data_IF_958798336863
#
_entry.id   IF_958798336863
#
_cell.length_a   1.000
_cell.length_b   1.000
_cell.length_c   1.000
_cell.angle_alpha   90.00
_cell.angle_beta   90.00
_cell.angle_gamma   90.00
#
_symmetry.space_group_name_H-M   'P 1'
#
loop_
_entity.id
_entity.type
_entity.pdbx_description
1 polymer ?
#
# COMPACT_ATOMS: atom_id res chain seq x y z
N UNK A 1 22.02 16.07 1.96
CA UNK A 1 21.60 15.22 1.15
C UNK A 1 21.31 16.52 -0.28
N UNK A 2 22.50 15.98 -1.23
CA UNK A 2 22.46 17.16 -1.86
C UNK A 2 21.87 16.30 -3.56
N UNK A 3 20.28 16.85 -3.18
CA UNK A 3 19.76 16.56 -4.39
C UNK A 3 20.38 17.02 -6.00
N UNK A 4 20.09 15.91 -6.76
CA UNK A 4 21.04 16.77 -8.56
C UNK A 4 20.75 17.93 -8.63
N UNK A 5 21.01 19.01 -8.52
CA UNK A 5 19.85 20.38 -8.94
C UNK A 5 21.31 20.38 -10.23
N UNK A 6 22.09 19.43 -10.77
CA UNK A 6 22.06 19.39 -12.48
C UNK A 6 21.25 18.68 -12.80
N UNK A 7 19.96 18.34 -12.90
CA UNK A 7 18.85 17.67 -13.23
C UNK A 7 18.80 18.70 -14.47
N UNK A 8 18.95 18.67 -15.49
CA UNK A 8 18.40 19.55 -16.60
C UNK A 8 17.00 19.54 -16.89
N UNK A 9 16.02 20.75 -15.89
CA UNK A 9 14.87 20.46 -16.13
C UNK A 9 14.00 21.87 -17.03
N UNK A 10 13.55 21.21 -18.32
CA UNK A 10 12.58 22.16 -18.82
C UNK A 10 12.06 22.93 -17.99
N UNK A 11 11.59 24.29 -18.64
CA UNK A 11 10.95 25.50 -18.56
C UNK A 11 9.07 24.75 -17.73
N UNK A 12 8.86 24.56 -18.37
CA UNK A 12 7.30 23.00 -18.28
C UNK A 12 7.64 22.86 -16.36
N UNK A 13 8.66 22.07 -16.57
CA UNK A 13 8.88 21.10 -15.52
C UNK A 13 9.05 21.97 -14.33
N UNK A 14 10.25 23.33 -14.23
CA UNK A 14 10.13 24.43 -13.41
C UNK A 14 9.18 24.91 -12.90
N UNK A 15 7.85 25.27 -13.17
CA UNK A 15 6.56 25.59 -13.80
C UNK A 15 6.14 25.10 -12.75
N UNK A 16 6.20 23.41 -13.29
CA UNK A 16 5.07 22.43 -12.93
C UNK A 16 5.24 21.92 -11.03
N UNK A 17 6.91 22.15 -10.55
CA UNK A 17 7.30 22.48 -9.36
C UNK A 17 7.09 23.50 -8.11
N UNK A 18 6.24 24.64 -9.11
CA UNK A 18 6.29 25.67 -8.32
C UNK A 18 4.31 25.57 -8.44
N UNK A 19 3.74 24.25 -8.93
CA UNK A 19 2.15 24.70 -8.42
C UNK A 19 1.87 23.83 -7.23
N UNK A 20 0.81 24.29 -6.58
CA UNK A 20 0.63 23.98 -5.42
C UNK A 20 -0.68 22.80 -5.10
N UNK A 21 -0.15 21.97 -4.70
CA UNK A 21 -0.79 19.98 -4.79
C UNK A 21 -2.09 20.26 -5.44
N UNK A 22 -2.77 21.02 -4.46
CA UNK A 22 -4.09 20.85 -4.71
C UNK A 22 -4.84 21.52 -5.89
N UNK A 23 -4.17 22.25 -6.97
CA UNK A 23 -4.35 22.65 -8.09
C UNK A 23 -4.37 20.86 -9.28
N UNK A 24 -3.24 20.35 -8.67
CA UNK A 24 -2.69 18.53 -9.70
C UNK A 24 -3.47 17.50 -9.27
N UNK A 25 -4.85 17.59 -8.78
CA UNK A 25 -5.51 16.74 -7.91
C UNK A 25 -7.03 17.04 -8.72
N UNK A 26 -7.18 17.29 -9.84
CA UNK A 26 -8.25 17.36 -10.50
C UNK A 26 -8.58 15.46 -10.82
N UNK A 27 -10.25 15.66 -10.74
CA UNK A 27 -11.23 14.33 -10.85
C UNK A 27 -10.26 13.04 -12.25
N UNK A 28 -9.88 14.20 -13.23
CA UNK A 28 -9.59 13.63 -14.35
C UNK A 28 -8.09 12.39 -14.09
N UNK A 29 -7.09 12.83 -13.16
CA UNK A 29 -5.80 12.70 -12.17
C UNK A 29 -6.03 10.68 -11.87
N UNK A 30 -7.10 10.72 -11.33
CA UNK A 30 -7.83 9.14 -10.86
C UNK A 30 -7.99 8.15 -11.77
N UNK A 31 -8.07 8.78 -13.32
CA UNK A 31 -8.61 7.96 -14.56
C UNK A 31 -7.42 6.91 -14.24
N UNK A 32 -6.20 7.48 -14.24
CA UNK A 32 -5.00 5.95 -14.91
C UNK A 32 -5.34 4.38 -13.70
N UNK A 33 -5.67 5.07 -12.46
CA UNK A 33 -5.79 3.62 -11.66
C UNK A 33 -7.13 3.37 -11.36
N UNK A 34 -8.28 4.27 -11.37
CA UNK A 34 -9.63 4.05 -11.30
C UNK A 34 -10.07 2.63 -11.38
N UNK A 35 -9.34 2.26 -12.75
CA UNK A 35 -10.18 0.79 -13.24
C UNK A 35 -9.94 -0.58 -11.81
N UNK A 36 -8.76 0.00 -11.33
CA UNK A 36 -7.88 -0.79 -10.03
C UNK A 36 -8.68 -0.56 -9.04
N UNK A 37 -9.50 0.66 -8.64
CA UNK A 37 -10.16 1.06 -7.60
C UNK A 37 -11.91 0.52 -7.60
N UNK A 38 -12.00 0.43 -8.96
CA UNK A 38 -13.88 -0.48 -9.26
C UNK A 38 -13.12 -2.21 -9.43
N UNK A 39 -12.27 -2.40 -9.85
CA UNK A 39 -11.84 -4.03 -9.59
C UNK A 39 -11.78 -4.57 -7.99
N UNK A 40 -11.15 -3.78 -7.26
CA UNK A 40 -11.18 -3.72 -5.80
C UNK A 40 -12.22 -3.89 -5.03
N UNK A 41 -13.50 -2.79 -5.19
CA UNK A 41 -14.52 -2.81 -4.20
C UNK A 41 -15.81 -4.06 -5.58
N UNK A 42 -15.47 -4.25 -6.54
CA UNK A 42 -16.28 -5.60 -6.96
C UNK A 42 -15.80 -6.58 -6.58
N UNK A 43 -14.34 -6.70 -6.26
CA UNK A 43 -13.96 -7.92 -5.45
C UNK A 43 -14.59 -7.94 -4.43
N UNK A 44 -14.85 -7.00 -3.48
CA UNK A 44 -14.78 -7.15 -2.12
C UNK A 44 -16.51 -7.34 -1.67
N UNK A 45 -17.41 -6.55 -2.83
CA UNK A 45 -18.59 -7.15 -3.28
C UNK A 45 -18.81 -8.14 -3.07
N UNK A 46 -18.10 -9.30 -4.16
CA UNK A 46 -18.32 -10.21 -4.29
C UNK A 46 -18.15 -11.61 -3.50
N UNK A 47 -17.43 -11.16 -2.44
CA UNK A 47 -17.17 -11.64 -1.15
C UNK A 47 -17.38 -11.43 -0.17
N UNK A 48 -18.99 -10.40 0.15
CA UNK A 48 -19.67 -9.82 0.69
C UNK A 48 -18.99 -9.12 2.20
N UNK A 49 -17.59 -8.87 1.66
CA UNK A 49 -17.22 -7.52 2.56
C UNK A 49 -17.56 -6.40 2.34
N UNK A 50 -17.84 -5.95 3.54
CA UNK A 50 -18.74 -4.41 3.60
C UNK A 50 -17.99 -3.65 4.38
N UNK A 51 -15.95 -3.59 3.34
CA UNK A 51 -15.26 -2.60 3.57
C UNK A 51 -15.37 -1.82 2.46
N UNK A 52 -15.27 -0.37 2.19
CA UNK A 52 -15.59 0.62 1.44
C UNK A 52 -14.51 1.64 1.84
N UNK A 53 -13.30 1.10 2.10
CA UNK A 53 -11.96 2.73 2.26
C UNK A 53 -12.24 3.54 1.39
N UNK A 54 -11.87 5.05 2.01
CA UNK A 54 -11.80 5.81 1.25
C UNK A 54 -10.50 5.96 0.88
N UNK A 55 -9.82 6.69 -0.39
CA UNK A 55 -8.96 6.64 -0.71
C UNK A 55 -8.22 8.05 -1.20
N UNK A 56 -7.54 8.46 -0.26
CA UNK A 56 -7.36 9.94 -0.27
C UNK A 56 -5.42 9.97 -0.65
N UNK A 57 -4.72 11.21 -0.86
CA UNK A 57 -3.43 11.58 -1.20
C UNK A 57 -2.92 12.28 0.23
N UNK A 58 -1.79 11.29 -0.11
CA UNK A 58 -0.48 12.01 1.07
C UNK A 58 1.20 11.30 0.81
N UNK A 59 1.94 11.44 1.52
CA UNK A 59 3.22 11.68 1.13
C UNK A 59 3.56 9.91 0.73
N UNK A 60 2.63 9.52 1.62
CA UNK A 60 3.10 7.61 1.32
C UNK A 60 1.83 6.89 1.18
N UNK A 61 2.29 5.42 1.20
CA UNK A 61 1.16 4.62 1.20
C UNK A 61 0.87 4.13 2.63
N UNK A 62 -0.30 4.16 3.19
CA UNK A 62 -0.68 3.52 4.43
C UNK A 62 -2.17 3.45 4.75
N UNK A 63 -2.56 2.63 5.53
CA UNK A 63 -3.92 2.40 6.29
C UNK A 63 -3.91 2.87 7.77
N UNK A 64 -4.13 3.92 7.80
CA UNK A 64 -4.24 4.69 9.69
C UNK A 64 -5.37 3.84 10.29
N UNK A 65 -4.88 3.22 11.29
CA UNK A 65 -5.53 2.54 12.51
C UNK A 65 -7.07 3.66 12.85
N UNK A 66 -7.55 2.69 12.92
CA UNK A 66 -8.94 3.27 13.99
C UNK A 66 -10.08 4.09 12.46
N UNK A 67 -9.36 4.10 11.36
CA UNK A 67 -10.00 4.91 10.29
C UNK A 67 -10.45 3.96 9.12
N UNK A 68 -11.33 4.03 8.16
CA UNK A 68 -11.83 3.02 6.77
C UNK A 68 -11.51 4.02 5.75
N UNK A 69 -10.06 3.88 5.92
CA UNK A 69 -9.68 4.51 4.67
C UNK A 69 -7.97 4.11 3.95
N UNK A 70 -7.39 4.28 2.99
CA UNK A 70 -5.65 4.01 2.31
C UNK A 70 -5.64 5.05 1.61
N UNK A 71 -4.39 6.15 2.50
CA UNK A 71 -3.49 7.34 2.26
C UNK A 71 -2.90 6.45 0.28
N UNK A 72 -2.67 7.37 -0.43
CA UNK A 72 -2.03 6.79 -1.51
C UNK A 72 -1.02 7.96 -1.87
N UNK A 73 0.20 7.59 -2.22
CA UNK A 73 1.18 8.71 -2.48
C UNK A 73 0.91 10.11 -3.47
N UNK A 74 1.27 11.50 -2.96
CA UNK A 74 0.70 12.37 -3.69
C UNK A 74 1.42 12.39 -5.41
N UNK A 75 2.28 11.92 -5.55
CA UNK A 75 3.04 12.00 -7.20
C UNK A 75 2.12 10.89 -8.17
N UNK A 76 0.90 10.06 -7.55
CA UNK A 76 0.04 9.16 -8.20
C UNK A 76 -0.77 10.31 -8.74
N UNK A 77 -1.44 11.36 -7.96
CA UNK A 77 -1.96 12.49 -8.81
C UNK A 77 -2.34 13.00 -10.23
N UNK A 78 -0.58 12.72 -10.58
CA UNK A 78 -0.57 13.62 -11.98
C UNK A 78 0.48 12.83 -12.81
N UNK A 79 -0.19 12.52 -13.94
CA UNK A 79 0.73 11.17 -14.65
C UNK A 79 2.60 12.34 -15.30
N UNK A 80 2.77 13.67 -15.16
CA UNK A 80 3.72 13.99 -14.64
C UNK A 80 4.63 14.09 -13.88
N UNK A 81 4.33 13.51 -12.87
CA UNK A 81 4.63 13.88 -11.16
C UNK A 81 6.03 12.64 -11.47
N UNK A 82 5.32 11.83 -11.75
CA UNK A 82 6.54 10.38 -11.44
C UNK A 82 7.90 10.37 -12.44
N UNK A 83 7.71 10.91 -13.67
CA UNK A 83 8.57 11.02 -14.78
C UNK A 83 10.22 12.40 -13.55
N UNK A 84 8.90 13.64 -13.59
CA UNK A 84 9.66 14.75 -12.99
C UNK A 84 10.41 14.20 -11.35
N UNK A 85 10.10 13.50 -10.45
CA UNK A 85 10.35 13.26 -9.52
C UNK A 85 11.64 12.11 -9.52
N UNK A 86 11.67 11.28 -10.68
CA UNK A 86 12.80 10.26 -10.98
C UNK A 86 13.81 11.14 -11.77
N UNK A 87 13.65 12.33 -12.08
CA UNK A 87 14.85 12.76 -12.75
C UNK A 87 15.62 13.40 -11.82
N UNK A 88 14.38 14.16 -10.38
CA UNK A 88 15.16 14.53 -9.49
C UNK A 88 15.87 13.65 -8.75
N UNK A 89 16.28 12.06 -8.84
CA UNK A 89 16.59 10.53 -8.03
C UNK A 89 15.95 10.14 -7.19
N UNK A 90 14.21 10.75 -6.77
CA UNK A 90 13.73 10.24 -5.88
C UNK A 90 12.89 8.99 -6.51
N UNK A 91 12.83 7.67 -5.10
CA UNK A 91 12.47 6.33 -5.65
C UNK A 91 10.60 6.87 -5.31
N UNK A 92 9.82 5.86 -6.16
CA UNK A 92 8.37 6.37 -6.25
C UNK A 92 8.03 4.35 -6.54
N UNK A 93 6.80 4.20 -5.50
CA UNK A 93 5.80 3.17 -5.89
C UNK A 93 4.59 3.16 -6.23
N UNK A 94 4.42 1.85 -6.81
CA UNK A 94 3.12 1.73 -7.12
C UNK A 94 2.68 3.23 -8.57
N UNK A 95 4.00 2.94 -9.28
CA UNK A 95 3.72 4.19 -10.39
C UNK A 95 2.92 3.47 -11.31
N UNK A 96 2.43 2.15 -12.17
CA UNK A 96 2.24 1.35 -12.71
C UNK A 96 0.95 0.86 -11.90
N UNK A 97 0.12 0.46 -13.27
CA UNK A 97 -0.94 0.09 -13.11
C UNK A 97 -1.05 -1.61 -11.99
N UNK A 98 0.06 -2.65 -12.75
CA UNK A 98 0.46 -3.64 -11.43
C UNK A 98 1.02 -3.43 -10.42
N UNK A 99 1.73 -2.78 -10.52
CA UNK A 99 2.39 -1.84 -8.98
C UNK A 99 1.41 -1.35 -7.77
N UNK A 100 0.60 -0.06 -8.53
CA UNK A 100 -0.74 0.06 -8.10
C UNK A 100 -1.72 -1.30 -7.31
N UNK A 101 -2.18 -1.83 -8.11
CA UNK A 101 -3.01 -2.82 -7.84
C UNK A 101 -2.30 -3.67 -6.48
N UNK A 102 -0.79 -4.40 -6.49
CA UNK A 102 -0.16 -4.96 -5.52
C UNK A 102 -0.09 -4.24 -4.23
N UNK A 103 -0.16 -2.73 -4.43
CA UNK A 103 0.15 -2.36 -3.12
C UNK A 103 -1.42 -1.62 -2.42
N UNK A 104 -1.92 -1.21 -3.19
CA UNK A 104 -3.40 -1.35 -2.80
C UNK A 104 -4.38 -2.26 -1.87
N UNK A 105 -4.30 -3.75 -2.83
CA UNK A 105 -4.35 -4.76 -2.28
C UNK A 105 -3.76 -5.29 -0.68
N UNK A 106 -2.33 -4.75 -0.60
CA UNK A 106 -1.72 -4.61 0.21
C UNK A 106 -2.33 -3.63 1.53
N UNK A 107 -2.68 -2.46 1.45
CA UNK A 107 -3.21 -1.89 2.34
C UNK A 107 -4.73 -1.76 2.52
N UNK A 108 -5.61 -2.78 1.95
CA UNK A 108 -6.57 -2.96 1.78
C UNK A 108 -6.87 -3.76 2.71
N UNK A 109 -5.70 -4.59 3.17
CA UNK A 109 -5.05 -5.49 3.96
C UNK A 109 -5.36 -5.40 5.00
N UNK A 110 -4.79 -4.42 5.48
CA UNK A 110 -4.35 -3.71 6.47
C UNK A 110 -6.05 -2.89 6.73
N UNK A 111 -6.84 -2.14 5.95
CA UNK A 111 -8.07 -1.59 6.21
C UNK A 111 -9.68 -2.84 6.37
N UNK A 112 -9.20 -3.85 6.14
CA UNK A 112 -9.75 -4.92 6.40
C UNK A 112 -9.86 -5.21 7.85
N UNK A 113 -8.33 -5.60 8.14
CA UNK A 113 -8.32 -6.09 9.47
C UNK A 113 -8.36 -4.90 10.52
N UNK A 114 -8.18 -3.83 10.49
CA UNK A 114 -8.65 -2.19 11.65
C UNK A 114 -10.42 -2.43 11.39
N UNK A 115 -11.06 -2.56 9.93
CA UNK A 115 -12.33 -2.24 10.03
C UNK A 115 -13.16 -3.30 11.08
N UNK A 116 -12.46 -5.00 11.17
CA UNK A 116 -13.09 -6.02 11.34
C UNK A 116 -12.95 -6.12 13.19
N UNK A 117 -11.53 -5.21 13.28
CA UNK A 117 -10.74 -5.77 14.65
C UNK A 117 -10.10 -6.99 14.60
N UNK A 118 -9.30 -7.65 13.50
CA UNK A 118 -8.61 -9.04 12.89
C UNK A 118 -7.55 -8.84 14.04
N UNK A 119 -6.57 -8.17 14.44
CA UNK A 119 -5.82 -8.25 14.91
C UNK A 119 -5.57 -8.78 16.53
N UNK A 120 -6.64 -8.54 17.25
CA UNK A 120 -6.82 -9.08 18.55
C UNK A 120 -7.34 -11.01 18.35
N UNK A 121 -7.84 -11.41 17.36
CA UNK A 121 -8.20 -12.64 17.47
C UNK A 121 -7.14 -13.52 17.33
N UNK A 122 -7.43 -14.59 17.89
CA UNK A 122 -6.85 -15.42 18.71
C UNK A 122 -6.09 -16.36 17.19
N UNK A 123 -7.13 -16.46 16.17
CA UNK A 123 -6.59 -17.35 15.04
C UNK A 123 -5.90 -16.27 14.14
N UNK A 124 -5.76 -15.10 14.09
CA UNK A 124 -5.18 -14.04 13.74
C UNK A 124 -3.41 -13.99 13.81
N UNK A 125 -3.55 -13.87 15.26
CA UNK A 125 -2.14 -14.20 16.15
C UNK A 125 -1.53 -15.50 16.16
N UNK A 126 -2.42 -16.45 16.08
CA UNK A 126 -1.79 -18.18 15.96
C UNK A 126 -0.77 -18.08 14.85
N UNK A 127 -1.77 -17.55 13.72
CA UNK A 127 -1.33 -17.40 11.87
C UNK A 127 -0.45 -16.76 11.65
N UNK A 128 -0.28 -15.36 12.01
CA UNK A 128 0.82 -14.87 11.65
C UNK A 128 1.52 -14.16 12.72
N UNK A 129 1.70 -14.29 14.33
CA UNK A 129 2.06 -13.11 14.90
C UNK A 129 1.43 -12.42 15.28
N UNK A 130 1.92 -11.85 16.41
CA UNK A 130 1.36 -10.69 17.40
C UNK A 130 1.32 -9.78 16.66
N UNK A 131 0.63 -8.53 16.79
CA UNK A 131 0.71 -7.35 16.51
C UNK A 131 1.46 -6.44 17.31
N UNK A 132 1.53 -6.76 18.76
CA UNK A 132 2.39 -5.77 19.55
C UNK A 132 3.59 -6.16 19.44
N UNK A 133 4.33 -7.16 18.90
CA UNK A 133 5.53 -6.86 18.33
C UNK A 133 6.05 -5.57 18.15
N UNK A 134 7.06 -5.03 18.17
CA UNK A 134 7.61 -3.90 17.98
C UNK A 134 8.23 -4.03 16.33
N UNK A 135 7.99 -3.41 15.51
CA UNK A 135 8.92 -3.39 14.20
C UNK A 135 10.19 -2.86 14.13
N UNK A 136 10.64 -3.86 12.94
CA UNK A 136 12.26 -3.67 13.40
C UNK A 136 12.79 -2.67 12.82
N UNK A 137 13.78 -1.98 13.19
CA UNK A 137 14.27 -0.99 12.33
C UNK A 137 15.19 -1.36 11.55
N UNK A 138 15.82 -2.50 11.29
CA UNK A 138 16.30 -3.34 10.00
C UNK A 138 15.70 -4.83 10.00
N UNK A 139 15.13 -4.86 8.72
CA UNK A 139 14.99 -6.61 8.48
C UNK A 139 15.50 -7.31 7.38
N UNK A 140 15.77 -8.41 7.49
CA UNK A 140 16.77 -9.08 6.58
C UNK A 140 15.82 -10.50 6.27
N UNK A 141 15.35 -10.47 5.20
CA UNK A 141 14.24 -11.63 4.77
C UNK A 141 15.02 -12.84 3.75
N UNK A 142 14.71 -14.54 4.50
CA UNK A 142 14.95 -14.85 3.31
C UNK A 142 13.86 -15.00 2.30
N UNK A 143 15.12 -15.06 0.90
CA UNK A 143 14.16 -15.26 -0.18
C UNK A 143 13.99 -16.60 -0.94
N UNK A 144 14.62 -17.57 -0.23
CA UNK A 144 14.18 -18.72 -0.30
C UNK A 144 13.07 -19.24 0.86
N UNK A 145 12.83 -18.56 1.85
CA UNK A 145 11.40 -18.96 2.18
C UNK A 145 10.21 -19.15 1.70
N UNK A 146 9.37 -20.65 2.06
CA UNK A 146 7.89 -20.70 1.38
C UNK A 146 6.91 -20.56 2.48
N UNK A 147 7.17 -19.96 4.02
CA UNK A 147 6.25 -19.84 4.46
C UNK A 147 5.61 -18.36 4.07
N UNK A 148 5.94 -17.63 3.64
CA UNK A 148 5.51 -16.56 3.53
C UNK A 148 4.87 -16.61 1.52
N UNK A 149 3.75 -15.90 1.63
CA UNK A 149 3.43 -15.11 0.32
C UNK A 149 4.42 -14.09 -0.37
N UNK A 150 4.52 -13.96 -1.81
CA UNK A 150 4.95 -13.02 -2.19
C UNK A 150 4.26 -12.24 -2.76
N UNK A 151 4.11 -10.82 -2.42
CA UNK A 151 2.90 -9.97 -3.19
C UNK A 151 4.17 -8.52 -3.67
N UNK A 152 4.71 -8.16 -2.39
CA UNK A 152 5.73 -6.73 -2.93
C UNK A 152 6.68 -7.50 -2.92
N UNK A 153 7.81 -6.46 -3.29
CA UNK A 153 9.42 -7.26 -3.29
C UNK A 153 9.94 -7.13 -1.70
N UNK A 154 11.21 -7.44 -1.91
CA UNK A 154 12.11 -7.13 -0.62
C UNK A 154 11.68 -8.05 0.72
N UNK A 155 10.88 -8.94 -0.11
CA UNK A 155 10.54 -9.64 1.23
C UNK A 155 9.64 -9.28 2.48
N UNK A 156 8.91 -7.91 2.12
CA UNK A 156 7.47 -7.84 2.57
C UNK A 156 6.82 -7.98 3.91
N UNK A 157 6.44 -9.48 3.47
CA UNK A 157 5.64 -10.17 4.25
C UNK A 157 6.48 -10.91 5.38
N UNK A 158 7.86 -10.53 5.17
CA UNK A 158 8.87 -11.34 6.40
C UNK A 158 9.15 -10.28 7.80
N UNK A 159 8.74 -8.85 7.02
CA UNK A 159 8.87 -7.52 8.08
C UNK A 159 8.36 -7.44 9.16
N UNK A 160 7.13 -8.20 9.30
CA UNK A 160 6.54 -8.15 10.45
C UNK A 160 5.55 -8.72 10.60
N UNK A 161 4.48 -9.25 11.33
CA UNK A 161 2.96 -10.07 11.60
C UNK A 161 1.76 -9.36 10.80
N UNK A 162 1.93 -7.91 10.63
CA UNK A 162 0.95 -6.90 9.84
C UNK A 162 1.38 -7.19 8.70
N UNK A 163 2.20 -6.91 8.22
CA UNK A 163 3.07 -6.89 6.68
C UNK A 163 2.48 -8.37 6.33
N UNK A 164 3.33 -9.36 7.20
CA UNK A 164 2.44 -10.40 6.56
C UNK A 164 1.23 -11.02 6.00
N UNK A 165 0.35 -10.58 7.49
CA UNK A 165 -1.66 -10.31 7.05
C UNK A 165 -1.44 -10.08 5.53
N UNK A 166 -1.10 -8.85 5.72
CA UNK A 166 -1.63 -7.88 4.68
C UNK A 166 -1.02 -8.18 3.15
N UNK A 167 -0.27 -8.63 3.11
CA UNK A 167 0.58 -9.86 2.15
C UNK A 167 0.02 -11.00 1.50
N UNK A 168 -0.46 -11.61 2.43
CA UNK A 168 -1.51 -13.05 2.33
C UNK A 168 -3.13 -12.32 2.12
N UNK A 169 -3.43 -11.37 2.34
CA UNK A 169 -4.19 -10.53 1.87
C UNK A 169 -4.58 -10.34 0.72
N UNK A 170 -3.93 -9.58 0.13
CA UNK A 170 -3.27 -9.05 -1.45
C UNK A 170 -3.20 -9.99 -2.31
N UNK A 171 -2.69 -10.96 -2.05
CA UNK A 171 -2.73 -12.45 -2.51
C UNK A 171 -4.03 -13.15 -2.57
N UNK A 172 -4.74 -12.91 -1.31
CA UNK A 172 -5.67 -13.75 -1.40
C UNK A 172 -6.76 -12.91 -2.06
N UNK A 173 -6.62 -11.77 -2.57
CA UNK A 173 -7.91 -10.95 -3.23
C UNK A 173 -7.33 -11.10 -4.57
N UNK A 174 -6.86 -11.96 -4.93
CA UNK A 174 -6.65 -12.67 -6.57
C UNK A 174 -7.77 -14.16 -6.52
N UNK A 175 -7.39 -14.65 -7.40
CA UNK A 175 -8.44 -15.93 -7.46
C UNK A 175 -7.85 -17.16 -6.51
N UNK A 176 -8.89 -18.00 -6.12
CA UNK A 176 -8.88 -19.63 -5.28
C UNK A 176 -7.95 -19.73 -5.91
N UNK A 177 -8.19 -20.41 -7.80
CA UNK A 177 -7.37 -21.24 -8.38
C UNK A 177 -6.30 -20.23 -8.56
N UNK A 178 -5.74 -19.38 -8.59
CA UNK A 178 -4.31 -18.35 -8.63
C UNK A 178 -3.65 -18.86 -7.43
N UNK A 179 -4.21 -18.58 -5.92
CA UNK A 179 -3.34 -18.75 -5.08
C UNK A 179 -2.84 -19.97 -4.19
N UNK A 180 -4.12 -21.36 -4.63
CA UNK A 180 -3.88 -22.47 -4.65
C UNK A 180 -3.00 -23.08 -5.76
N UNK A 181 -2.48 -23.06 -7.12
CA UNK A 181 -1.50 -23.21 -7.70
C UNK A 181 -0.06 -22.68 -7.60
N UNK A 182 -0.13 -21.22 -7.11
CA UNK A 182 0.98 -20.59 -7.07
C UNK A 182 1.40 -20.79 -5.80
N UNK A 183 0.60 -21.40 -4.73
CA UNK A 183 1.31 -21.39 -3.63
C UNK A 183 1.13 -23.37 -3.07
N UNK A 184 1.23 -24.01 -4.11
CA UNK A 184 1.00 -25.60 -3.90
C UNK A 184 2.59 -25.73 -3.34
N UNK A 185 2.02 -27.25 -2.22
CA UNK A 185 3.54 -27.25 -1.32
C UNK A 185 4.02 -26.08 -0.85
N UNK A 186 3.60 -24.97 -0.54
CA UNK A 186 4.14 -23.88 0.42
C UNK A 186 3.36 -23.87 1.53
N UNK A 187 4.29 -23.58 3.07
CA UNK A 187 3.18 -23.41 4.27
C UNK A 187 2.25 -22.32 4.07
N UNK A 188 3.18 -21.27 3.68
CA UNK A 188 2.37 -20.46 3.08
C UNK A 188 0.51 -20.36 2.65
N UNK A 189 0.51 -21.51 1.94
CA UNK A 189 -1.24 -21.59 1.67
C UNK A 189 -2.05 -22.02 2.40
N UNK A 190 -1.16 -22.86 3.31
CA UNK A 190 -2.33 -22.58 4.84
C UNK A 190 -2.69 -21.28 5.50
N UNK A 191 -2.14 -20.29 5.35
CA UNK A 191 -2.10 -19.20 5.51
C UNK A 191 -3.27 -18.65 4.80
N UNK A 192 -3.08 -19.02 3.40
CA UNK A 192 -4.36 -18.44 2.61
C UNK A 192 -5.68 -19.17 2.62
N UNK A 193 -5.65 -20.55 3.22
CA UNK A 193 -6.55 -21.06 3.30
C UNK A 193 -7.36 -20.60 4.66
N UNK A 194 -6.41 -20.74 5.97
CA UNK A 194 -7.23 -20.09 7.01
C UNK A 194 -7.90 -18.38 6.91
N UNK A 195 -7.41 -17.37 6.04
CA UNK A 195 -7.68 -16.35 5.87
C UNK A 195 -9.01 -16.66 5.12
N UNK A 196 -9.04 -17.34 3.98
CA UNK A 196 -10.60 -17.56 3.25
C UNK A 196 -11.18 -18.28 3.75
N UNK A 197 -11.25 -19.05 4.92
CA UNK A 197 -12.38 -19.55 6.06
C UNK A 197 -12.78 -18.27 6.61
N UNK A 198 -12.14 -17.56 7.51
CA UNK A 198 -12.40 -16.63 8.30
C UNK A 198 -12.83 -15.77 7.68
N UNK A 199 -12.46 -15.13 6.39
CA UNK A 199 -12.89 -13.47 5.39
C UNK A 199 -14.43 -14.44 5.11
N UNK A 200 -14.96 -16.11 4.79
CA UNK A 200 -16.07 -16.13 4.36
C UNK A 200 -17.26 -16.14 5.27
N UNK A 201 -16.63 -15.98 6.60
CA UNK A 201 -17.83 -16.31 7.96
C UNK A 201 -18.00 -14.46 8.57
N UNK A 202 -16.73 -13.56 7.82
CA UNK A 202 -16.79 -12.46 8.07
C UNK A 202 -18.17 -11.98 7.55
N UNK A 203 -18.69 -12.16 6.11
CA UNK A 203 -19.71 -11.67 5.02
C UNK A 203 -20.51 -11.18 6.17
N UNK A 204 -21.27 -10.85 6.94
CA UNK A 204 -22.78 -10.93 7.54
C UNK A 204 -22.21 -9.91 8.82
N UNK A 205 -20.81 -9.50 9.57
CA UNK A 205 -20.93 -8.62 10.57
C UNK A 205 -20.40 -6.90 10.04
N UNK A 206 -21.22 -6.58 10.53
CA UNK A 206 -21.06 -4.94 10.76
C UNK A 206 -19.57 -4.31 10.81
N UNK A 207 -18.96 -3.50 9.95
CA UNK A 207 -18.02 -3.20 10.05
C UNK A 207 -17.63 -1.99 11.60
N UNK A 208 -16.71 -2.24 12.29
CA UNK A 208 -16.34 -1.36 13.78
C UNK A 208 -16.17 0.30 13.65
N UNK A 209 -15.75 0.30 12.16
CA UNK A 209 -14.98 1.87 11.63
C UNK A 209 -15.63 2.06 11.09
N UNK A 210 -16.74 3.38 11.06
CA UNK A 210 -17.13 4.15 9.82
C UNK A 210 -16.87 4.39 8.80
N UNK A 211 -16.99 5.00 7.81
CA UNK A 211 -16.12 5.65 6.80
C UNK A 211 -16.25 7.32 7.36
N UNK A 212 -15.09 8.35 6.85
CA UNK A 212 -15.62 9.34 6.97
C UNK A 212 -14.54 10.91 7.11
N UNK A 213 -13.45 10.10 8.30
CA UNK A 213 -12.33 11.11 8.35
C UNK A 213 -10.95 10.37 7.40
N UNK A 214 -10.44 11.50 6.99
CA UNK A 214 -8.99 11.08 6.51
C UNK A 214 -8.42 11.93 7.35
N UNK A 215 -6.92 11.10 7.43
CA UNK A 215 -5.49 11.17 8.30
C UNK A 215 -4.48 11.85 7.38
N UNK A 216 -4.27 13.17 7.75
CA UNK A 216 -3.14 13.51 7.12
C UNK A 216 -2.83 14.24 5.28
N UNK A 217 -4.48 14.22 5.17
CA UNK A 217 -4.58 14.59 3.68
C UNK A 217 -3.73 15.93 3.10
N UNK A 218 -3.13 15.22 1.92
CA UNK A 218 -2.73 16.54 1.00
C UNK A 218 -3.97 16.72 0.03
N UNK A 219 -4.90 16.09 -0.49
CA UNK A 219 -6.12 16.34 -1.18
C UNK A 219 -6.26 18.22 -1.22
N UNK A 220 -6.30 18.68 0.16
CA UNK A 220 -6.44 20.19 0.01
C UNK A 220 -5.49 21.30 0.36
N UNK A 221 -3.71 20.06 -0.18
CA UNK A 221 -2.95 20.85 -0.05
C UNK A 221 -2.41 22.23 -0.65
N UNK A 222 -1.62 23.39 -0.05
CA UNK A 222 -1.44 24.45 -0.77
C UNK A 222 -0.01 24.26 -0.80
N UNK A 223 0.92 23.15 0.24
CA UNK A 223 1.87 23.16 -0.29
C UNK A 223 2.57 22.83 -1.86
N UNK A 224 3.58 23.42 -2.24
CA UNK A 224 3.80 23.38 -3.27
C UNK A 224 4.42 21.99 -3.58
N UNK A 225 4.48 21.30 -5.16
CA UNK A 225 4.97 20.22 -5.87
C UNK A 225 6.49 19.86 -5.32
N UNK A 226 7.09 20.44 -5.24
CA UNK A 226 8.77 20.69 -5.18
C UNK A 226 9.04 20.29 -3.64
N UNK A 227 7.87 20.99 -2.87
CA UNK A 227 8.52 20.93 -1.28
C UNK A 227 8.01 19.20 -0.55
N UNK A 228 6.78 18.78 -1.80
CA UNK A 228 6.33 17.50 -1.57
C UNK A 228 7.53 16.86 -2.25
N UNK A 229 7.78 16.47 -3.58
CA UNK A 229 8.57 16.10 -3.75
C UNK A 229 9.99 15.63 -2.75
N UNK A 230 10.52 16.61 -2.64
CA UNK A 230 11.66 17.05 -1.23
C UNK A 230 11.59 15.85 -0.29
N UNK A 231 10.82 15.75 0.58
CA UNK A 231 10.08 14.56 0.96
C UNK A 231 10.26 13.21 0.70
N UNK A 232 10.52 12.83 -0.67
CA UNK A 232 10.75 11.85 -0.81
C UNK A 232 12.00 11.07 -0.85
N UNK A 233 12.22 9.60 -0.03
CA UNK A 233 13.30 9.37 -0.39
C UNK A 233 13.78 9.01 -1.95
N UNK A 234 15.59 9.16 -1.44
CA UNK A 234 16.07 8.95 -2.50
C UNK A 234 15.86 7.32 -3.07
N UNK A 235 16.60 7.18 -4.41
CA UNK A 235 16.40 5.83 -5.25
C UNK A 235 17.92 5.40 -4.91
N UNK A 236 18.61 6.16 -4.58
CA UNK A 236 20.15 5.62 -3.76
C UNK A 236 20.41 5.17 -2.67
N UNK A 237 19.61 5.63 -1.60
CA UNK A 237 18.74 5.56 -0.32
C UNK A 237 18.67 3.85 -0.11
N UNK A 238 17.17 3.63 -1.45
CA UNK A 238 16.91 2.70 -0.87
C UNK A 238 17.46 1.34 -1.94
N UNK A 239 18.70 1.84 -2.84
CA UNK A 239 19.15 0.62 -3.45
C UNK A 239 19.93 -0.09 -2.18
N UNK A 240 20.82 1.03 -1.27
CA UNK A 240 21.57 0.07 -0.63
C UNK A 240 20.93 0.02 0.97
N UNK A 241 19.72 -0.22 0.71
CA UNK A 241 18.63 -0.41 1.96
C UNK A 241 18.01 -2.06 1.52
N UNK A 242 18.51 -2.11 0.55
CA UNK A 242 17.89 -3.96 0.17
C UNK A 242 18.19 -5.17 1.05
N UNK A 243 18.67 -4.92 2.43
CA UNK A 243 18.34 -5.62 3.02
C UNK A 243 18.28 -4.63 4.67
N UNK A 244 17.21 -4.10 4.37
CA UNK A 244 16.97 -2.76 5.60
C UNK A 244 15.86 -1.87 5.12
N UNK A 245 14.83 -2.75 4.44
CA UNK A 245 13.53 -1.86 4.14
C UNK A 245 13.20 -0.85 5.13
N UNK A 246 12.80 0.62 4.61
CA UNK A 246 12.07 1.19 6.30
C UNK A 246 10.77 0.74 5.91
N UNK A 247 10.04 0.01 7.58
CA UNK A 247 9.27 0.21 7.83
C UNK A 247 8.30 1.21 7.66
N UNK A 248 7.10 1.77 6.99
CA UNK A 248 6.01 2.71 6.96
C UNK A 248 5.57 2.50 8.35
N UNK A 249 5.75 2.87 9.88
CA UNK A 249 4.47 2.94 10.67
C UNK A 249 3.11 4.04 10.74
#
# INVERSE_FOLDING_TARGET
MKINFNAKLSQKEKELLKTPFKKLVPEESRAWFFPVLQKMHKKLKSRGLMVYPNVWYSNEWFCPEGYNGIAIPFYLAHPKIPPLARKLGKYLEGTTLKSFERLIFHELGHAVEHAYGLSQQRWRVKTFGSTENPYPKKYRFDPKSKDFVRNLDSGYAQSHPDEDFAETFAVWMHSKKYWKSGYEGWPALDKLNQLDFKMRNLKAKRIRVKAGRTYQSLNESSELLKDLIFKLPDKEQMSKNLYSSYIVM
#
